data_IF_973579928009
#
_entry.id   IF_973579928009
#
_cell.length_a   1.000
_cell.length_b   1.000
_cell.length_c   1.000
_cell.angle_alpha   90.00
_cell.angle_beta   90.00
_cell.angle_gamma   90.00
#
_symmetry.space_group_name_H-M   'P 1'
#
loop_
_entity.id
_entity.type
_entity.pdbx_description
1 polymer ?
#
# COMPACT_ATOMS: atom_id res chain seq x y z
N UNK A 1 0.77 -10.99 6.83
CA UNK A 1 -0.08 -10.75 8.48
C UNK A 1 1.25 -10.56 9.96
N UNK A 2 1.99 -11.63 9.95
CA UNK A 2 3.30 -12.08 10.65
C UNK A 2 4.10 -10.71 10.34
N UNK A 3 4.24 -10.10 9.47
CA UNK A 3 5.11 -8.94 9.38
C UNK A 3 4.80 -7.87 9.86
N UNK A 4 3.26 -7.99 9.81
CA UNK A 4 2.49 -6.54 10.14
C UNK A 4 2.77 -6.28 12.19
N UNK A 5 3.07 -7.73 12.53
CA UNK A 5 2.70 -7.98 14.49
C UNK A 5 4.10 -7.59 14.56
N UNK A 6 5.41 -8.39 13.43
CA UNK A 6 6.69 -7.76 14.31
C UNK A 6 7.19 -6.19 13.80
N UNK A 7 6.44 -5.88 12.93
CA UNK A 7 6.71 -4.16 12.79
C UNK A 7 6.57 -3.45 14.00
N UNK A 8 5.20 -3.98 14.39
CA UNK A 8 4.36 -3.50 15.56
C UNK A 8 5.33 -3.62 17.16
N UNK A 9 5.93 -4.78 16.72
CA UNK A 9 6.88 -4.89 18.43
C UNK A 9 8.14 -4.07 18.37
N UNK A 10 8.46 -4.07 17.14
CA UNK A 10 10.11 -3.34 16.50
C UNK A 10 10.15 -2.01 17.26
N UNK A 11 8.19 -1.06 16.57
CA UNK A 11 8.19 0.09 16.96
C UNK A 11 7.76 0.67 18.20
N UNK A 12 7.48 -0.36 19.28
CA UNK A 12 7.40 -0.52 20.71
C UNK A 12 9.04 -0.22 21.61
N UNK A 13 9.64 -0.45 20.56
CA UNK A 13 11.01 -0.57 21.42
C UNK A 13 11.83 0.79 20.73
N UNK A 14 11.60 1.35 20.08
CA UNK A 14 12.23 2.65 19.32
C UNK A 14 11.81 3.77 20.08
N UNK A 15 12.88 4.82 19.96
CA UNK A 15 12.83 5.78 20.45
C UNK A 15 11.48 6.79 19.78
N UNK A 16 11.82 7.90 20.39
CA UNK A 16 10.66 8.81 19.48
C UNK A 16 10.98 8.48 18.03
N UNK A 17 10.09 8.57 16.99
CA UNK A 17 10.04 9.03 15.49
C UNK A 17 9.74 9.55 15.02
N UNK A 18 10.63 10.72 14.74
CA UNK A 18 10.85 11.82 14.02
C UNK A 18 10.27 12.16 12.79
N UNK A 19 10.31 12.73 11.70
CA UNK A 19 10.27 13.09 10.18
C UNK A 19 10.58 12.12 9.65
N UNK A 20 12.43 12.35 9.70
CA UNK A 20 13.36 11.65 8.86
C UNK A 20 13.17 9.87 9.79
N UNK A 21 13.11 9.93 10.70
CA UNK A 21 13.20 8.17 10.95
C UNK A 21 11.94 7.14 10.28
N UNK A 22 10.44 8.13 9.90
CA UNK A 22 9.85 7.45 9.76
C UNK A 22 9.36 7.35 8.17
N UNK A 23 10.33 8.39 7.55
CA UNK A 23 11.03 8.07 5.90
C UNK A 23 11.51 7.16 5.47
N UNK A 24 12.62 6.76 6.75
CA UNK A 24 13.47 5.63 6.21
C UNK A 24 12.23 3.96 7.10
N UNK A 25 11.86 4.06 8.03
CA UNK A 25 11.30 3.18 8.82
C UNK A 25 10.20 2.56 7.44
N UNK A 26 9.33 3.63 6.92
CA UNK A 26 7.87 3.16 6.45
C UNK A 26 8.29 3.41 4.40
N UNK A 27 9.55 4.15 4.42
CA UNK A 27 9.93 3.94 2.92
C UNK A 27 8.61 5.46 2.23
N UNK A 28 8.35 6.40 3.32
CA UNK A 28 7.71 7.09 3.10
C UNK A 28 8.89 8.66 2.56
N UNK A 29 7.91 9.62 1.53
CA UNK A 29 8.57 10.52 1.78
C UNK A 29 7.75 12.19 2.51
N UNK A 30 8.50 13.05 2.97
CA UNK A 30 8.09 14.01 3.44
C UNK A 30 6.65 14.57 3.40
N UNK A 31 6.73 14.56 1.80
CA UNK A 31 5.56 14.88 0.97
C UNK A 31 4.22 14.21 1.50
N UNK A 32 4.41 13.01 1.18
CA UNK A 32 3.60 11.71 1.51
C UNK A 32 3.32 11.67 2.76
N UNK A 33 4.28 11.95 3.74
CA UNK A 33 3.84 12.30 5.27
C UNK A 33 2.59 13.47 5.58
N UNK A 34 3.59 14.66 5.54
CA UNK A 34 2.45 15.74 5.47
C UNK A 34 1.27 15.67 5.00
N UNK A 35 1.32 15.28 3.69
CA UNK A 35 -0.27 14.35 3.18
C UNK A 35 -0.87 13.88 3.89
N UNK A 36 -0.47 12.98 4.54
CA UNK A 36 -1.51 12.32 5.47
C UNK A 36 -1.97 12.91 6.78
N UNK A 37 -0.97 13.89 7.22
CA UNK A 37 -1.16 14.35 8.10
C UNK A 37 -2.64 15.30 7.61
N UNK A 38 -2.42 16.15 7.22
CA UNK A 38 -3.44 16.90 6.25
C UNK A 38 -5.04 16.08 6.08
N UNK A 39 -5.07 14.90 5.85
CA UNK A 39 -6.02 14.62 5.58
C UNK A 39 -6.58 13.94 7.06
N UNK A 40 -6.04 14.10 7.99
CA UNK A 40 -6.67 13.76 9.25
C UNK A 40 -6.00 12.18 9.26
N UNK A 41 -5.84 11.43 9.00
CA UNK A 41 -5.39 10.08 8.89
C UNK A 41 -3.90 9.67 9.69
N UNK A 42 -2.94 10.42 9.88
CA UNK A 42 -2.11 10.21 11.10
C UNK A 42 -1.73 11.72 11.38
N UNK A 43 -1.77 11.42 13.15
CA UNK A 43 -1.32 12.97 13.74
C UNK A 43 0.32 12.71 14.30
N UNK A 44 0.68 14.00 13.81
CA UNK A 44 2.38 14.01 14.71
C UNK A 44 1.86 14.80 16.00
N UNK A 45 2.83 14.13 17.07
CA UNK A 45 2.84 15.19 18.31
C UNK A 45 4.27 16.30 18.11
N UNK A 46 4.02 16.80 19.11
CA UNK A 46 5.46 17.72 19.31
C UNK A 46 5.78 17.50 20.86
N UNK A 47 7.13 17.43 20.98
CA UNK A 47 8.09 17.12 22.16
C UNK A 47 7.85 18.64 22.64
N UNK A 48 9.45 18.60 24.06
CA UNK A 48 8.88 20.48 24.57
C UNK A 48 9.76 21.30 24.05
N UNK A 49 10.45 20.70 23.05
CA UNK A 49 11.48 21.43 22.02
C UNK A 49 10.94 21.88 20.26
N UNK A 50 9.19 21.97 20.62
CA UNK A 50 8.12 21.87 19.36
C UNK A 50 8.79 20.94 18.27
N UNK A 51 9.97 19.85 18.28
CA UNK A 51 10.16 18.72 17.32
C UNK A 51 8.71 17.86 17.04
N UNK A 52 8.82 17.53 15.71
CA UNK A 52 7.53 16.85 15.38
C UNK A 52 7.78 15.61 15.88
N UNK A 53 7.22 14.57 16.40
CA UNK A 53 7.21 13.04 16.47
C UNK A 53 5.81 12.53 16.10
N UNK A 54 6.43 10.84 15.86
CA UNK A 54 5.07 10.17 15.83
C UNK A 54 4.58 9.02 17.16
N UNK A 55 4.05 9.18 17.50
CA UNK A 55 3.84 8.47 19.17
C UNK A 55 3.65 6.69 18.11
N UNK A 56 3.14 5.73 19.02
CA UNK A 56 3.08 4.24 18.74
C UNK A 56 1.73 4.01 18.38
N UNK A 57 0.77 4.97 18.60
CA UNK A 57 -0.41 5.08 17.85
C UNK A 57 -0.23 4.94 15.95
N UNK A 58 0.42 6.39 16.01
CA UNK A 58 0.54 7.07 14.58
C UNK A 58 1.70 6.26 13.63
N UNK A 59 2.45 5.51 14.44
CA UNK A 59 3.44 4.47 13.81
C UNK A 59 2.74 3.21 12.98
N UNK A 60 1.55 2.74 13.64
CA UNK A 60 0.85 1.68 13.28
C UNK A 60 0.02 2.49 12.20
N UNK A 61 -0.36 2.98 12.61
CA UNK A 61 -1.41 3.97 11.31
C UNK A 61 -0.42 3.74 9.93
N UNK A 62 0.86 4.79 10.04
CA UNK A 62 2.14 4.59 9.20
C UNK A 62 2.25 3.48 8.74
N UNK A 63 2.67 2.31 9.26
CA UNK A 63 2.51 1.14 8.80
C UNK A 63 1.68 0.12 7.91
N UNK A 64 0.27 0.65 8.54
CA UNK A 64 -1.20 0.38 7.87
C UNK A 64 -0.80 1.14 6.04
N UNK A 65 -0.36 2.32 6.62
CA UNK A 65 -0.58 3.26 5.53
C UNK A 65 0.09 3.04 4.08
N UNK A 66 2.06 2.89 4.83
CA UNK A 66 3.13 2.23 3.78
C UNK A 66 2.94 0.65 3.58
N UNK A 67 2.00 -0.04 4.07
CA UNK A 67 1.95 -1.52 3.41
C UNK A 67 0.63 -1.42 2.39
N UNK A 68 -0.31 -1.05 2.66
CA UNK A 68 -1.31 -0.75 1.54
C UNK A 68 -1.22 -0.48 0.26
N UNK A 69 -0.27 0.87 0.41
CA UNK A 69 0.04 2.00 -0.23
C UNK A 69 0.98 0.90 -1.67
N UNK A 70 2.02 0.17 -0.94
CA UNK A 70 3.07 -0.32 -1.38
C UNK A 70 2.33 -1.42 -2.21
N UNK A 71 1.14 -1.90 -1.94
CA UNK A 71 0.32 -2.97 -2.55
C UNK A 71 -0.44 -2.64 -3.76
N UNK A 72 -0.62 -1.10 -3.81
CA UNK A 72 -1.58 -0.80 -4.53
C UNK A 72 -3.00 -0.49 -4.03
N UNK A 73 -3.18 -0.25 -2.76
CA UNK A 73 -4.65 -0.15 -2.39
C UNK A 73 -4.87 1.02 -2.85
N UNK A 74 -5.89 1.93 -2.90
CA UNK A 74 -6.19 2.89 -3.18
C UNK A 74 -6.41 4.10 -1.65
N UNK A 75 -5.92 5.39 -1.80
CA UNK A 75 -6.25 6.10 -0.25
C UNK A 75 -7.26 5.90 0.02
N UNK A 76 -8.76 6.29 -0.75
CA UNK A 76 -9.66 5.73 -0.38
C UNK A 76 -10.39 4.09 0.85
N UNK A 77 -9.77 3.30 0.17
CA UNK A 77 -9.69 1.80 0.60
C UNK A 77 -8.85 2.17 2.22
N UNK A 78 -7.80 2.89 1.50
CA UNK A 78 -6.94 2.93 2.86
C UNK A 78 -7.59 3.41 4.71
N UNK A 79 -8.50 4.61 4.16
CA UNK A 79 -9.00 5.26 5.11
C UNK A 79 -10.31 4.35 5.53
N UNK A 80 -10.64 3.16 5.02
CA UNK A 80 -11.50 2.62 5.14
C UNK A 80 -10.85 1.58 5.90
N UNK A 81 -9.61 1.40 5.90
CA UNK A 81 -8.89 0.25 6.57
C UNK A 81 -8.71 1.26 8.00
N UNK A 82 -8.27 2.00 8.08
CA UNK A 82 -7.97 2.72 9.27
C UNK A 82 -9.38 3.22 9.71
N UNK A 83 -10.41 3.59 9.65
CA UNK A 83 -12.02 3.73 10.11
C UNK A 83 -12.02 2.37 10.98
N UNK A 84 -12.13 1.38 10.06
CA UNK A 84 -12.58 0.10 10.53
C UNK A 84 -10.80 -0.70 11.45
N UNK A 85 -10.43 0.19 11.85
CA UNK A 85 -9.27 -0.40 12.55
C UNK A 85 -9.90 0.11 14.14
N UNK A 86 -10.63 1.20 14.05
CA UNK A 86 -10.65 2.00 14.97
C UNK A 86 -12.25 0.64 16.25
N UNK A 87 -12.53 0.10 14.97
CA UNK A 87 -13.53 -0.56 16.01
C UNK A 87 -12.87 -2.09 16.18
N UNK A 88 -11.87 -2.45 15.68
CA UNK A 88 -11.15 -3.63 16.09
C UNK A 88 -11.17 -4.19 14.49
N UNK A 89 -11.63 -3.92 13.55
CA UNK A 89 -12.10 -4.83 12.40
C UNK A 89 -10.71 -4.09 11.20
N UNK A 90 -9.78 -3.46 11.59
CA UNK A 90 -9.21 -3.31 10.39
C UNK A 90 -8.20 -4.23 9.61
N UNK A 91 -7.62 -5.35 10.32
CA UNK A 91 -7.36 -7.22 9.58
C UNK A 91 -7.85 -7.13 8.64
N UNK A 92 -9.72 -7.17 9.26
CA UNK A 92 -10.51 -8.13 8.54
C UNK A 92 -10.81 -7.08 7.08
N UNK A 93 -10.88 -5.66 7.48
CA UNK A 93 -11.25 -5.08 5.93
C UNK A 93 -10.26 -4.86 5.08
N UNK A 94 -8.70 -4.55 5.83
CA UNK A 94 -7.65 -4.68 4.67
C UNK A 94 -7.44 -6.27 4.08
N UNK A 95 -7.62 -7.28 4.24
CA UNK A 95 -7.88 -8.38 3.84
C UNK A 95 -8.80 -8.54 2.85
N UNK A 96 -10.09 -8.26 2.90
CA UNK A 96 -11.19 -7.52 1.99
C UNK A 96 -10.22 -6.98 0.69
N UNK A 97 -9.76 -5.72 1.47
CA UNK A 97 -8.87 -4.78 0.14
C UNK A 97 -7.82 -5.45 -0.63
N UNK A 98 -7.40 -6.14 0.02
CA UNK A 98 -5.57 -6.89 -0.52
C UNK A 98 -6.40 -8.00 -1.43
N UNK A 99 -7.16 -8.92 -1.05
CA UNK A 99 -8.09 -9.58 -1.69
C UNK A 99 -8.34 -9.30 -3.38
N UNK A 100 -9.16 -8.42 -3.52
CA UNK A 100 -9.40 -7.87 -4.30
C UNK A 100 -8.75 -7.23 -5.41
N UNK A 101 -7.81 -6.56 -4.84
CA UNK A 101 -6.06 -6.08 -5.55
C UNK A 101 -6.03 -7.17 -6.22
N UNK A 102 -5.56 -8.46 -4.93
CA UNK A 102 -5.17 -9.67 -6.06
C UNK A 102 -5.74 -10.06 -7.30
N UNK A 103 -6.93 -9.73 -6.97
CA UNK A 103 -8.12 -10.47 -7.84
C UNK A 103 -7.73 -9.63 -9.33
N UNK A 104 -7.83 -8.41 -9.41
CA UNK A 104 -7.62 -7.57 -10.20
C UNK A 104 -6.41 -7.77 -10.80
N UNK A 105 -5.33 -8.02 -10.10
CA UNK A 105 -4.10 -8.17 -11.10
C UNK A 105 -3.86 -9.32 -11.41
N UNK A 106 -4.77 -10.39 -10.94
CA UNK A 106 -4.70 -11.38 -11.84
C UNK A 106 -4.97 -11.29 -13.10
N UNK A 107 -6.76 -10.57 -13.10
CA UNK A 107 -7.23 -10.99 -13.98
C UNK A 107 -6.26 -10.23 -15.55
N UNK A 108 -5.78 -8.74 -14.75
CA UNK A 108 -4.15 -8.04 -16.02
C UNK A 108 -3.79 -8.97 -16.44
N UNK A 109 -2.97 -9.66 -15.23
CA UNK A 109 -2.04 -10.86 -15.58
C UNK A 109 -2.64 -11.77 -16.88
N UNK A 110 -4.03 -11.89 -16.62
CA UNK A 110 -4.45 -13.17 -17.52
C UNK A 110 -4.36 -12.89 -19.25
N UNK A 111 -5.13 -11.10 -19.00
CA UNK A 111 -5.13 -10.82 -20.54
C UNK A 111 -3.89 -10.35 -20.79
N UNK A 112 -2.99 -10.15 -19.98
CA UNK A 112 -1.68 -9.76 -20.72
C UNK A 112 -0.98 -11.26 -21.17
N UNK A 113 -0.99 -12.63 -20.81
CA UNK A 113 -0.55 -14.07 -21.21
C UNK A 113 -1.28 -14.18 -22.21
N UNK A 114 -2.47 -14.03 -22.74
CA UNK A 114 -3.07 -14.21 -23.61
C UNK A 114 -2.84 -13.31 -25.22
N UNK A 115 -2.22 -12.16 -25.04
CA UNK A 115 -1.54 -11.40 -25.79
C UNK A 115 -0.45 -11.66 -26.11
N UNK A 116 0.26 -12.52 -24.85
CA UNK A 116 2.04 -12.88 -25.11
C UNK A 116 1.47 -14.37 -25.99
N UNK A 117 0.68 -15.60 -25.66
CA UNK A 117 0.79 -16.74 -26.15
C UNK A 117 0.10 -16.27 -27.65
N UNK A 118 -0.97 -15.21 -27.98
CA UNK A 118 -1.15 -15.01 -29.23
C UNK A 118 -0.25 -14.22 -30.12
N UNK A 119 0.82 -13.77 -29.39
CA UNK A 119 2.47 -13.21 -30.61
C UNK A 119 3.17 -14.13 -30.40
N UNK A 120 3.28 -15.10 -29.48
CA UNK A 120 4.25 -16.13 -29.42
C UNK A 120 3.99 -17.60 -30.33
N UNK A 121 2.88 -17.28 -30.37
CA UNK A 121 2.20 -18.96 -31.30
C UNK A 121 3.41 -18.51 -33.00
N UNK A 122 3.83 -19.61 -33.27
CA UNK A 122 4.21 -20.22 -34.70
C UNK A 122 3.06 -19.85 -36.25
N UNK A 123 3.76 -18.59 -36.64
CA UNK A 123 2.77 -18.39 -38.04
C UNK A 123 3.17 -19.28 -39.19
N UNK A 124 2.13 -19.92 -39.00
CA UNK A 124 1.94 -21.03 -40.13
C UNK A 124 1.27 -20.83 -41.93
N UNK A 125 0.78 -19.37 -41.62
CA UNK A 125 0.08 -18.58 -42.68
C UNK A 125 0.11 -17.33 -42.18
N UNK A 126 -0.71 -16.51 -43.06
CA UNK A 126 -0.85 -14.79 -43.22
C UNK A 126 -2.18 -14.44 -42.19
N UNK A 127 -2.64 -15.58 -41.23
CA UNK A 127 -3.35 -15.21 -40.56
C UNK A 127 -3.64 -14.15 -39.42
N UNK A 128 -1.79 -14.89 -38.56
CA UNK A 128 -1.23 -14.05 -37.19
C UNK A 128 -0.94 -12.84 -37.59
N UNK A 129 -0.86 -12.31 -38.92
CA UNK A 129 -0.43 -10.85 -39.63
C UNK A 129 -1.21 -10.03 -39.38
N UNK A 130 -2.48 -10.63 -39.41
CA UNK A 130 -3.56 -10.22 -39.53
C UNK A 130 -3.91 -9.26 -38.30
N UNK A 131 -2.99 -9.66 -36.85
CA UNK A 131 -3.69 -8.74 -35.92
C UNK A 131 -3.18 -7.16 -35.70
N UNK A 132 -2.27 -7.15 -36.23
CA UNK A 132 -1.77 -5.58 -36.42
C UNK A 132 -2.42 -5.24 -37.07
N UNK A 133 -3.32 -5.44 -38.47
CA UNK A 133 -3.45 -4.85 -39.34
C UNK A 133 -5.09 -4.81 -38.93
N UNK A 134 -6.00 -5.08 -38.12
CA UNK A 134 -7.29 -5.16 -37.39
C UNK A 134 -7.43 -4.13 -37.13
N UNK A 135 -5.99 -2.95 -36.42
CA UNK A 135 -5.93 -2.13 -35.77
C UNK A 135 -6.26 -0.76 -36.45
#
# INVERSE_FOLDING_TARGET
MTSISMTRENIHHLPRLGMSGAMRLFGLTARALRFYEEKGLVEARRDRLNARYYDPAARQRLEWIARLRKAGVSLPDIEEVLGADEDGKGQECALRKLERRRADLQAELGCLDEVLAELNTPRTDGAARRLGRSV
#
